data_IF_127233808815
#
_entry.id   IF_127233808815
#
_cell.length_a   1.000
_cell.length_b   1.000
_cell.length_c   1.000
_cell.angle_alpha   90.00
_cell.angle_beta   90.00
_cell.angle_gamma   90.00
#
_symmetry.space_group_name_H-M   'P 1'
#
loop_
_entity.id
_entity.type
_entity.pdbx_description
1 polymer ?
#
# COMPACT_ATOMS: atom_id res chain seq x y z
N UNK A 1 6.48 -2.99 14.74
CA UNK A 1 4.72 -3.35 14.74
C UNK A 1 4.56 -4.69 15.31
N UNK A 2 3.64 -4.70 15.92
CA UNK A 2 2.78 -5.98 17.19
C UNK A 2 2.30 -7.28 15.84
N UNK A 3 2.62 -7.01 14.32
CA UNK A 3 2.35 -8.30 13.68
C UNK A 3 3.70 -9.02 13.89
N UNK A 4 3.67 -10.47 13.55
CA UNK A 4 4.91 -11.30 13.90
C UNK A 4 5.18 -11.24 12.08
N UNK A 5 4.94 -11.31 11.40
CA UNK A 5 5.38 -11.50 9.86
C UNK A 5 4.53 -10.17 9.06
N UNK A 6 5.55 -9.37 8.00
CA UNK A 6 4.57 -8.62 7.36
C UNK A 6 5.71 -9.08 6.17
N UNK A 7 4.72 -8.69 5.15
CA UNK A 7 5.35 -8.93 3.73
C UNK A 7 4.60 -7.53 3.00
N UNK A 8 6.44 -7.22 2.73
CA UNK A 8 6.34 -5.61 1.74
C UNK A 8 5.94 -6.19 0.08
N UNK A 9 5.17 -5.80 -0.22
CA UNK A 9 4.79 -5.99 -1.96
C UNK A 9 4.88 -4.37 -2.15
N UNK A 10 6.02 -3.99 -3.25
CA UNK A 10 6.16 -3.11 -4.38
C UNK A 10 4.95 -2.72 -4.53
N UNK A 11 4.77 -1.29 -4.96
CA UNK A 11 3.61 -0.96 -5.24
C UNK A 11 3.31 -0.87 -6.73
N UNK A 12 3.94 -0.81 -7.45
CA UNK A 12 4.33 -1.20 -9.06
C UNK A 12 4.03 -2.91 -9.17
N UNK A 13 3.50 -3.29 -8.32
CA UNK A 13 3.59 -5.34 -8.23
C UNK A 13 2.34 -5.44 -7.77
N UNK A 14 1.44 -4.49 -8.00
CA UNK A 14 0.43 -5.24 -7.46
C UNK A 14 -0.62 -6.30 -8.25
N UNK A 15 -0.12 -6.85 -9.33
CA UNK A 15 -0.80 -8.04 -9.96
C UNK A 15 -0.31 -9.26 -9.41
N UNK A 16 0.34 -8.74 -8.12
CA UNK A 16 0.51 -9.98 -7.49
C UNK A 16 0.70 -10.59 -5.97
N UNK A 17 -0.44 -9.17 -5.59
CA UNK A 17 -1.40 -9.01 -4.10
C UNK A 17 -1.83 -10.81 -3.88
N UNK A 18 -2.72 -11.23 -5.01
CA UNK A 18 -3.25 -12.77 -5.00
C UNK A 18 -2.13 -13.75 -4.27
N UNK A 19 -0.19 -13.62 -3.74
CA UNK A 19 -0.05 -14.56 -3.46
C UNK A 19 0.09 -13.69 -1.92
N UNK A 20 0.47 -12.47 -1.87
CA UNK A 20 0.35 -11.83 -0.90
C UNK A 20 -0.76 -12.03 0.46
N UNK A 21 -2.01 -12.36 -0.20
CA UNK A 21 -3.19 -12.39 0.65
C UNK A 21 -3.49 -14.25 1.07
N UNK A 22 -2.63 -14.86 0.13
CA UNK A 22 -2.51 -16.13 0.08
C UNK A 22 -1.03 -16.44 1.26
N UNK A 23 -0.34 -16.05 1.18
CA UNK A 23 0.41 -16.30 2.24
C UNK A 23 0.44 -16.35 3.49
N UNK A 24 1.72 -17.01 4.23
CA UNK A 24 1.03 -16.85 5.60
C UNK A 24 1.89 -15.55 6.51
N UNK A 25 2.35 -15.02 6.19
CA UNK A 25 2.48 -13.34 6.25
C UNK A 25 1.20 -12.61 7.11
N UNK A 26 1.29 -12.12 8.39
CA UNK A 26 0.49 -11.74 8.93
C UNK A 26 -0.02 -10.02 8.81
N UNK A 27 0.37 -9.70 7.94
CA UNK A 27 0.21 -8.55 7.62
C UNK A 27 0.87 -8.02 6.22
N UNK A 28 0.44 -7.26 5.56
CA UNK A 28 0.93 -6.76 4.50
C UNK A 28 1.78 -4.82 4.16
N UNK A 29 2.38 -4.86 3.63
CA UNK A 29 2.98 -3.35 3.61
C UNK A 29 3.25 -3.22 2.16
N UNK A 30 1.91 -2.11 1.26
CA UNK A 30 2.35 -1.47 0.07
C UNK A 30 3.30 -0.53 0.05
N UNK A 31 3.94 -0.47 -0.72
CA UNK A 31 5.68 -0.20 -0.27
C UNK A 31 5.52 1.24 -1.88
N UNK A 32 5.03 2.46 -1.74
CA UNK A 32 4.80 3.36 -2.27
C UNK A 32 5.89 4.03 -2.71
N UNK A 33 6.89 3.98 -1.76
CA UNK A 33 8.59 4.51 -1.59
C UNK A 33 9.36 4.32 -2.35
N UNK A 34 10.67 3.05 -1.52
CA UNK A 34 12.32 2.89 -1.88
C UNK A 34 11.50 1.49 -2.67
N UNK A 35 10.65 0.86 -2.53
CA UNK A 35 9.99 -0.05 -3.60
C UNK A 35 9.61 -0.14 -4.44
N UNK A 36 9.39 1.14 -5.07
CA UNK A 36 8.08 1.55 -6.03
C UNK A 36 9.56 2.11 -7.13
N UNK A 37 9.76 2.20 -8.51
CA UNK A 37 10.67 2.91 -9.39
C UNK A 37 10.01 4.40 -9.84
N UNK A 38 10.30 4.98 -9.53
CA UNK A 38 10.41 6.94 -9.48
C UNK A 38 9.01 7.22 -10.42
N UNK A 39 9.28 6.12 -11.69
CA UNK A 39 8.37 6.64 -12.54
C UNK A 39 6.95 5.45 -12.73
N UNK A 40 6.73 5.02 -11.97
CA UNK A 40 6.08 4.10 -11.29
C UNK A 40 5.08 4.70 -10.78
N UNK A 41 5.37 5.73 -9.82
CA UNK A 41 4.73 5.81 -8.30
C UNK A 41 3.37 6.56 -8.64
N UNK A 42 2.89 7.11 -9.58
CA UNK A 42 1.93 7.84 -10.30
C UNK A 42 0.74 6.47 -10.49
N UNK A 43 1.49 5.66 -11.00
CA UNK A 43 0.73 4.57 -11.13
C UNK A 43 0.26 3.58 -10.64
N UNK A 44 1.30 3.25 -9.68
CA UNK A 44 1.16 2.54 -8.33
C UNK A 44 0.18 3.24 -7.37
N UNK A 45 0.14 4.38 -7.43
CA UNK A 45 -0.85 4.97 -6.17
C UNK A 45 -2.24 4.98 -6.91
N UNK A 46 -2.32 5.00 -7.98
CA UNK A 46 -3.74 5.14 -9.04
C UNK A 46 -4.64 3.71 -8.51
N UNK A 47 -3.31 2.76 -9.04
CA UNK A 47 -3.77 1.32 -9.04
C UNK A 47 -4.09 0.66 -7.67
N UNK A 48 -3.78 1.23 -6.11
CA UNK A 48 -3.75 0.68 -5.09
C UNK A 48 -5.24 1.74 -4.59
N UNK A 49 -5.03 3.32 -4.95
CA UNK A 49 -6.89 3.79 -4.83
C UNK A 49 -7.77 2.73 -5.67
N UNK A 50 -7.78 2.12 -6.80
CA UNK A 50 -8.43 1.59 -7.54
C UNK A 50 -8.77 0.23 -6.48
N UNK A 51 -7.99 -0.51 -6.07
CA UNK A 51 -8.60 -1.78 -4.96
C UNK A 51 -8.93 -1.24 -3.82
N UNK A 52 -8.91 -0.49 -3.37
CA UNK A 52 -9.13 0.50 -2.12
C UNK A 52 -10.57 0.60 -2.72
N UNK A 53 -11.11 0.86 -3.69
CA UNK A 53 -12.36 1.76 -3.69
C UNK A 53 -13.35 0.18 -4.56
N UNK A 54 -12.44 -0.83 -4.86
CA UNK A 54 -13.40 -2.09 -4.84
C UNK A 54 -13.86 -2.55 -3.39
N UNK A 55 -13.26 -1.99 -2.59
CA UNK A 55 -13.91 -2.71 -1.13
C UNK A 55 -13.34 -4.02 -0.98
N UNK A 56 -13.44 -4.50 0.61
CA UNK A 56 -12.83 -5.77 1.05
C UNK A 56 -11.88 -6.92 -0.08
N UNK A 57 -11.12 -6.20 -0.67
CA UNK A 57 -9.84 -7.07 -1.49
C UNK A 57 -8.52 -7.13 -0.67
N UNK A 58 -8.95 -6.32 0.28
CA UNK A 58 -7.71 -6.42 1.76
C UNK A 58 -8.06 -7.17 2.94
N UNK A 59 -7.49 -8.55 2.84
CA UNK A 59 -8.07 -9.36 3.96
C UNK A 59 -7.43 -9.40 5.11
N UNK A 60 -6.26 -9.05 5.13
CA UNK A 60 -5.04 -8.97 5.98
C UNK A 60 -4.85 -7.37 6.16
N UNK A 61 -5.26 -7.05 7.54
CA UNK A 61 -3.86 -5.74 8.16
C UNK A 61 -3.44 -5.43 6.91
N UNK A 62 -3.64 -3.81 6.56
CA UNK A 62 -2.57 -3.68 5.32
C UNK A 62 -2.26 -1.96 5.96
N UNK A 63 -1.10 -2.21 5.70
CA UNK A 63 -0.30 -0.96 5.77
C UNK A 63 0.57 -0.07 4.72
N UNK A 64 0.44 0.92 4.47
CA UNK A 64 0.86 1.37 3.61
C UNK A 64 2.47 2.26 3.40
N UNK A 65 3.44 1.86 2.67
CA UNK A 65 4.92 3.01 3.08
C UNK A 65 4.81 4.16 1.99
N UNK A 66 4.46 5.42 2.52
CA UNK A 66 4.02 6.21 1.38
C UNK A 66 5.79 7.08 1.11
N UNK A 67 5.77 8.14 0.11
CA UNK A 67 6.78 8.75 0.20
C UNK A 67 6.84 10.01 0.61
N UNK A 68 7.85 10.74 0.95
CA UNK A 68 8.23 11.63 2.06
C UNK A 68 7.15 12.65 1.95
N UNK A 69 6.70 12.93 3.00
CA UNK A 69 5.82 13.98 3.20
C UNK A 69 6.32 15.45 2.99
N UNK A 70 7.24 15.44 2.69
CA UNK A 70 7.81 17.06 2.24
C UNK A 70 7.97 16.81 0.67
N UNK A 71 7.76 16.09 0.23
CA UNK A 71 7.66 16.11 -1.15
C UNK A 71 6.30 16.05 -1.74
N UNK A 72 6.08 16.05 -3.07
CA UNK A 72 4.93 16.11 -3.69
C UNK A 72 4.57 14.76 -3.74
N UNK A 73 4.91 13.79 -4.23
CA UNK A 73 4.53 11.94 -4.13
C UNK A 73 3.76 11.89 -2.67
N UNK A 74 4.47 12.64 -1.69
CA UNK A 74 4.05 12.04 -0.24
C UNK A 74 2.58 12.48 -0.07
N UNK A 75 2.83 14.06 -0.30
CA UNK A 75 1.41 14.88 -0.12
C UNK A 75 0.15 14.13 -1.02
N UNK A 76 0.32 13.89 -2.14
CA UNK A 76 -0.82 12.73 -3.11
C UNK A 76 -0.54 12.11 -2.63
N UNK A 77 -0.17 10.81 -2.19
CA UNK A 77 -0.33 9.58 -1.45
C UNK A 77 -0.82 9.80 0.01
N UNK A 78 -0.61 10.40 0.80
CA UNK A 78 -1.35 10.82 2.19
C UNK A 78 -3.13 11.28 1.72
N UNK A 79 -2.37 12.33 1.24
CA UNK A 79 -3.81 13.03 0.76
C UNK A 79 -5.08 11.59 0.12
N UNK A 80 -4.79 10.86 -1.14
CA UNK A 80 -5.15 10.52 -1.48
C UNK A 80 -5.72 8.74 -0.69
N UNK A 81 -5.10 8.46 0.07
CA UNK A 81 -5.28 7.37 1.08
C UNK A 81 -6.61 7.74 2.65
N UNK A 82 -6.47 9.47 2.82
CA UNK A 82 -7.28 9.72 3.56
C UNK A 82 -8.55 9.51 3.33
N UNK A 83 -8.86 8.80 2.41
CA UNK A 83 -10.61 8.34 1.89
C UNK A 83 -11.09 7.06 2.68
N UNK A 84 -9.56 6.78 2.72
CA UNK A 84 -9.39 4.88 2.92
C UNK A 84 -9.31 4.53 4.36
N UNK A 85 -9.22 5.50 5.32
CA UNK A 85 -8.21 4.99 6.61
C UNK A 85 -8.90 3.80 7.36
N UNK A 86 -10.50 3.35 6.80
CA UNK A 86 -10.80 2.58 7.74
C UNK A 86 -10.63 0.81 7.10
N UNK A 87 -9.65 1.05 6.05
CA UNK A 87 -9.24 0.04 4.65
C UNK A 87 -7.79 -0.28 5.52
N UNK A 88 -7.04 0.46 5.99
CA UNK A 88 -5.69 0.77 6.31
C UNK A 88 -5.57 0.56 7.88
N UNK A 89 -4.43 -0.34 7.81
CA UNK A 89 -3.88 0.06 9.61
C UNK A 89 -3.53 1.19 10.07
N UNK A 90 -2.28 1.51 9.15
CA UNK A 90 -1.81 2.67 9.61
C UNK A 90 -1.02 2.89 7.91
N UNK A 91 -0.01 4.59 8.19
CA UNK A 91 0.85 5.32 7.08
C UNK A 91 2.12 4.94 7.54
N UNK A 92 3.05 4.58 7.04
CA UNK A 92 4.41 4.22 7.47
C UNK A 92 5.41 5.46 6.87
#
# INVERSE_FOLDING_TARGET
MRYKSNLFIPGHTLDRLDRGLNSNASALIIDLEDGCPEDKKIDAREELIGLLKKGNVFTKPLFVRVNDAMNENGRQDIDALSDFEDQIEAII
#
